data_IF_469648871054
#
_entry.id   IF_469648871054
#
_cell.length_a   1.000
_cell.length_b   1.000
_cell.length_c   1.000
_cell.angle_alpha   90.00
_cell.angle_beta   90.00
_cell.angle_gamma   90.00
#
_symmetry.space_group_name_H-M   'P 1'
#
loop_
_entity.id
_entity.type
_entity.pdbx_description
1 polymer ?
#
# COMPACT_ATOMS: atom_id res chain seq x y z
N UNK A 1 33.02 -0.13 24.43
CA UNK A 1 32.57 0.27 25.83
C UNK A 1 31.14 -0.52 25.94
N UNK A 2 31.05 -1.67 26.38
CA UNK A 2 30.06 -2.78 26.86
C UNK A 2 29.21 -1.65 27.45
N UNK A 3 28.28 -1.07 27.19
CA UNK A 3 26.69 -0.83 28.26
C UNK A 3 26.57 -1.33 29.50
N UNK A 4 26.23 -1.51 30.09
CA UNK A 4 26.19 -2.84 31.84
C UNK A 4 24.17 -3.24 31.49
N UNK A 5 24.10 -4.32 31.51
CA UNK A 5 22.60 -4.49 31.43
C UNK A 5 21.65 -3.64 32.22
N UNK A 6 20.76 -3.10 31.72
CA UNK A 6 19.83 -2.78 32.68
C UNK A 6 18.97 -3.71 33.22
N UNK A 7 19.15 -4.12 34.69
CA UNK A 7 18.88 -5.12 35.62
C UNK A 7 17.40 -5.52 35.08
N UNK A 8 17.49 -7.12 34.55
CA UNK A 8 16.44 -8.11 34.67
C UNK A 8 15.72 -7.88 35.86
N UNK A 9 14.74 -7.33 36.07
CA UNK A 9 13.86 -7.57 37.48
C UNK A 9 14.14 -9.26 37.79
N UNK A 10 14.34 -9.51 39.10
CA UNK A 10 14.06 -10.49 39.96
C UNK A 10 12.97 -11.21 40.22
N UNK A 11 12.55 -11.74 38.99
CA UNK A 11 10.79 -12.36 38.96
C UNK A 11 10.36 -11.08 38.72
N UNK A 12 9.18 -11.53 37.60
CA UNK A 12 8.27 -10.17 37.42
C UNK A 12 7.14 -10.44 37.71
N UNK A 13 6.50 -8.91 38.10
CA UNK A 13 4.78 -9.22 38.55
C UNK A 13 3.98 -9.94 37.50
N UNK A 14 3.00 -10.69 38.07
CA UNK A 14 2.30 -11.62 37.49
C UNK A 14 1.15 -10.52 37.27
N UNK A 15 0.16 -10.07 35.82
CA UNK A 15 -0.97 -9.89 35.74
C UNK A 15 -2.17 -10.89 36.60
N UNK A 16 -2.91 -10.40 37.45
CA UNK A 16 -4.31 -11.30 37.74
C UNK A 16 -5.69 -10.88 37.25
N UNK A 17 -6.97 -11.98 37.42
CA UNK A 17 -8.06 -11.82 36.71
C UNK A 17 -8.11 -10.39 36.88
N UNK A 18 -8.62 -9.19 36.15
CA UNK A 18 -9.12 -7.95 36.24
C UNK A 18 -8.09 -7.08 35.89
N UNK A 19 -7.00 -7.44 36.12
CA UNK A 19 -5.60 -5.81 35.67
C UNK A 19 -5.96 -5.57 34.66
N UNK A 20 -5.42 -4.75 34.24
CA UNK A 20 -5.47 -3.86 33.15
C UNK A 20 -3.95 -4.23 32.70
N UNK A 21 -3.43 -4.80 31.36
CA UNK A 21 -2.37 -4.97 30.67
C UNK A 21 -2.54 -4.15 29.25
N UNK A 22 -1.45 -4.06 28.92
CA UNK A 22 -1.00 -3.32 27.71
C UNK A 22 -0.97 -4.71 26.75
N UNK A 23 -2.00 -5.47 26.01
CA UNK A 23 -2.47 -6.05 25.31
C UNK A 23 -2.17 -6.20 23.67
N UNK A 24 -0.95 -6.74 22.98
CA UNK A 24 -1.07 -6.88 21.44
C UNK A 24 -1.94 -7.08 20.75
N UNK A 25 -2.46 -6.27 19.45
CA UNK A 25 -3.71 -6.50 18.86
C UNK A 25 -2.84 -6.92 17.52
N UNK A 26 -2.89 -7.98 17.31
CA UNK A 26 -1.90 -8.75 16.11
C UNK A 26 -2.89 -8.51 14.83
N UNK A 27 -4.01 -8.19 15.05
CA UNK A 27 -4.91 -7.29 13.69
C UNK A 27 -4.89 -6.34 13.29
N UNK A 28 -4.60 -5.61 14.40
CA UNK A 28 -4.92 -3.97 14.32
C UNK A 28 -2.42 -3.52 14.21
N UNK A 29 -1.84 -4.44 15.02
CA UNK A 29 -0.38 -3.89 14.90
C UNK A 29 0.04 -3.42 15.80
N UNK A 30 -0.77 -3.01 16.89
CA UNK A 30 -0.37 -2.38 17.98
C UNK A 30 -0.93 -2.63 19.63
N UNK A 31 -0.40 -2.09 20.57
CA UNK A 31 -0.39 -1.77 21.72
C UNK A 31 -2.00 -1.58 22.28
N UNK A 32 -3.00 -1.95 22.77
CA UNK A 32 -3.51 -1.41 23.79
C UNK A 32 -4.65 -2.08 25.15
N UNK A 33 -4.23 -0.83 26.04
CA UNK A 33 -5.11 -1.55 27.45
C UNK A 33 -6.44 -2.13 27.29
N UNK A 34 -6.26 -3.59 27.92
CA UNK A 34 -7.28 -4.59 28.11
C UNK A 34 -7.36 -5.12 29.13
N UNK A 35 -7.89 -5.52 29.65
CA UNK A 35 -8.86 -6.78 31.02
C UNK A 35 -7.48 -7.92 30.76
N UNK A 36 -6.86 -8.64 31.38
CA UNK A 36 -6.22 -9.50 31.32
C UNK A 36 -7.05 -10.95 31.49
N UNK A 37 -8.23 -10.85 31.91
CA UNK A 37 -9.28 -11.67 32.36
C UNK A 37 -9.79 -12.19 30.74
N UNK A 38 -9.89 -11.39 30.30
CA UNK A 38 -10.46 -11.26 28.65
C UNK A 38 -9.54 -11.57 27.52
N UNK A 39 -8.34 -12.14 27.82
CA UNK A 39 -7.11 -12.01 26.67
C UNK A 39 -7.32 -13.76 26.23
N UNK A 40 -7.21 -14.11 24.65
CA UNK A 40 -7.31 -15.10 24.74
C UNK A 40 -5.54 -15.74 24.64
N UNK A 41 -5.50 -17.40 24.19
CA UNK A 41 -4.14 -17.69 24.04
C UNK A 41 -3.74 -17.15 23.20
N UNK A 42 -1.95 -16.93 23.09
CA UNK A 42 -1.42 -16.44 21.95
C UNK A 42 -0.96 -15.04 21.80
N UNK A 43 -2.19 -14.10 22.74
CA UNK A 43 -1.63 -12.78 23.28
C UNK A 43 -0.57 -12.42 23.87
N UNK A 44 0.05 -11.79 23.22
CA UNK A 44 1.33 -10.92 23.81
C UNK A 44 0.69 -9.61 24.83
N UNK A 45 1.66 -9.51 26.05
CA UNK A 45 1.12 -8.59 26.94
C UNK A 45 2.45 -8.20 27.72
N UNK A 46 2.06 -6.96 27.86
CA UNK A 46 2.69 -6.41 28.63
C UNK A 46 2.29 -5.71 30.39
N UNK A 47 3.10 -5.97 31.34
CA UNK A 47 2.54 -5.71 32.20
C UNK A 47 3.42 -5.27 33.52
N UNK A 48 3.54 -4.25 34.16
CA UNK A 48 5.00 -3.78 35.03
C UNK A 48 5.73 -3.90 34.39
N UNK A 49 6.25 -3.34 32.75
CA UNK A 49 7.47 -4.01 32.60
C UNK A 49 8.33 -5.07 32.33
N UNK A 50 7.43 -5.94 32.39
CA UNK A 50 7.66 -7.46 31.91
C UNK A 50 6.64 -7.66 30.65
N UNK A 51 7.60 -8.58 29.79
CA UNK A 51 6.56 -9.14 28.63
C UNK A 51 6.25 -10.56 28.48
N UNK A 52 5.10 -10.60 28.13
CA UNK A 52 4.52 -12.19 28.64
C UNK A 52 4.22 -12.52 26.62
N UNK A 53 3.74 -13.54 26.97
CA UNK A 53 2.59 -14.77 26.00
C UNK A 53 1.76 -15.59 26.74
N UNK A 54 0.84 -15.60 26.11
CA UNK A 54 -0.18 -16.31 26.88
C UNK A 54 -0.32 -17.64 26.04
N UNK A 55 -0.19 -18.78 26.62
CA UNK A 55 0.04 -20.70 25.90
C UNK A 55 -1.28 -20.40 25.87
N UNK A 56 -1.26 -21.65 25.00
CA UNK A 56 -2.56 -22.52 24.93
C UNK A 56 -3.51 -22.84 26.47
N UNK A 57 -2.55 -23.18 27.09
CA UNK A 57 -3.31 -23.56 28.60
C UNK A 57 -3.70 -22.10 29.26
N UNK A 58 -3.43 -21.13 28.89
CA UNK A 58 -4.08 -19.97 29.51
C UNK A 58 -2.63 -19.14 30.43
N UNK A 59 -1.59 -20.18 31.02
CA UNK A 59 -0.45 -20.01 31.44
C UNK A 59 0.19 -18.78 30.92
N UNK A 60 1.49 -18.09 31.63
CA UNK A 60 1.90 -16.52 31.06
C UNK A 60 3.79 -17.09 30.95
N UNK A 61 4.10 -16.96 29.69
CA UNK A 61 5.27 -17.36 29.36
C UNK A 61 6.02 -16.42 29.48
N UNK A 62 7.07 -15.79 30.17
CA UNK A 62 7.48 -14.76 30.50
C UNK A 62 8.74 -14.74 29.65
N UNK A 63 9.24 -13.67 28.87
CA UNK A 63 9.82 -13.23 27.84
C UNK A 63 11.03 -12.46 28.68
N UNK A 64 11.91 -13.27 29.38
CA UNK A 64 12.65 -12.26 30.23
C UNK A 64 14.07 -11.84 29.10
N UNK A 65 14.22 -12.18 28.27
CA UNK A 65 15.20 -11.62 27.33
C UNK A 65 14.93 -10.42 26.12
N UNK A 66 13.59 -9.86 26.03
CA UNK A 66 12.82 -9.26 25.59
C UNK A 66 12.56 -7.93 26.10
N UNK A 67 13.58 -6.76 26.31
CA UNK A 67 13.50 -5.60 26.70
C UNK A 67 12.20 -4.52 26.33
N UNK A 68 10.86 -4.54 26.84
CA UNK A 68 9.75 -4.03 26.27
C UNK A 68 9.58 -2.69 25.22
N UNK A 69 10.66 -1.76 25.84
CA UNK A 69 11.02 -0.60 24.87
C UNK A 69 11.45 -0.54 23.48
N UNK A 70 11.73 -2.05 23.03
CA UNK A 70 12.29 -2.81 22.01
C UNK A 70 11.16 -2.86 21.02
N UNK A 71 10.10 -3.35 22.15
CA UNK A 71 8.47 -3.67 21.03
C UNK A 71 8.36 -2.66 20.01
N UNK A 72 8.36 -1.39 20.59
CA UNK A 72 8.59 0.08 19.59
C UNK A 72 9.30 -0.32 18.59
N UNK A 73 10.24 -0.19 18.57
CA UNK A 73 11.08 -0.83 17.41
C UNK A 73 10.52 -1.58 16.35
N UNK A 74 10.32 -2.42 16.84
CA UNK A 74 9.73 -3.81 15.96
C UNK A 74 8.17 -3.86 15.35
N UNK A 75 7.37 -2.70 16.04
CA UNK A 75 6.42 -2.44 15.30
C UNK A 75 6.10 -1.12 14.88
N UNK A 76 6.48 0.02 14.74
CA UNK A 76 7.19 0.93 14.25
C UNK A 76 6.86 1.19 12.57
N UNK A 77 6.14 1.61 12.16
CA UNK A 77 5.98 1.02 10.29
C UNK A 77 6.14 2.96 9.87
N UNK A 78 5.80 3.96 10.76
CA UNK A 78 5.88 5.33 9.89
C UNK A 78 7.06 6.28 10.45
N UNK A 79 8.30 5.90 9.92
CA UNK A 79 9.71 6.30 10.30
C UNK A 79 9.93 7.13 9.21
N UNK A 80 10.54 8.27 9.44
CA UNK A 80 11.22 9.25 9.53
C UNK A 80 12.76 8.48 8.50
N UNK A 81 13.01 8.47 6.84
CA UNK A 81 14.09 7.93 6.15
C UNK A 81 15.21 7.94 6.66
N UNK A 82 15.78 8.97 7.60
CA UNK A 82 16.84 9.05 8.00
C UNK A 82 17.08 8.47 9.14
N UNK A 83 15.98 7.92 10.22
CA UNK A 83 15.93 7.50 11.08
C UNK A 83 15.47 5.79 10.97
N UNK A 84 15.04 5.21 9.79
CA UNK A 84 15.49 4.07 9.20
C UNK A 84 16.71 3.20 9.36
N UNK A 85 16.77 1.91 10.59
CA UNK A 85 18.19 1.32 10.80
C UNK A 85 17.78 0.00 9.95
N UNK A 86 18.69 -0.73 9.68
CA UNK A 86 18.81 -1.86 9.99
C UNK A 86 19.05 -2.48 11.22
N UNK A 87 18.13 -3.56 11.49
CA UNK A 87 18.24 -4.28 12.53
C UNK A 87 19.73 -5.17 12.59
N UNK A 88 20.11 -4.54 14.34
CA UNK A 88 21.48 -5.77 14.71
C UNK A 88 21.49 -6.44 15.26
N UNK A 89 22.32 -7.29 15.51
CA UNK A 89 22.48 -8.57 16.09
C UNK A 89 22.68 -8.16 18.07
N UNK A 90 22.12 -9.15 19.15
CA UNK A 90 22.21 -8.77 20.08
C UNK A 90 21.25 -8.09 21.21
N UNK A 91 19.97 -7.71 20.56
CA UNK A 91 19.35 -6.69 21.32
C UNK A 91 18.27 -6.31 20.30
N UNK A 92 17.68 -6.48 19.21
CA UNK A 92 16.85 -5.67 18.36
C UNK A 92 15.70 -6.84 18.33
N UNK A 93 14.48 -6.44 19.14
CA UNK A 93 13.25 -7.14 18.69
C UNK A 93 12.24 -7.12 17.58
N UNK A 94 12.02 -8.38 16.90
CA UNK A 94 11.26 -7.80 15.70
C UNK A 94 9.89 -8.59 15.63
N UNK A 95 9.14 -8.44 14.84
CA UNK A 95 7.59 -8.90 14.56
C UNK A 95 7.69 -9.91 13.36
N UNK A 96 7.99 -11.40 13.59
CA UNK A 96 7.50 -12.57 13.22
C UNK A 96 6.29 -12.36 12.99
N UNK A 97 5.65 -12.66 11.71
CA UNK A 97 4.40 -12.99 10.79
C UNK A 97 4.84 -14.00 9.65
N UNK A 98 3.55 -14.69 10.05
CA UNK A 98 3.17 -15.80 8.96
C UNK A 98 1.53 -15.81 9.02
N UNK A 99 0.82 -17.00 7.83
CA UNK A 99 -0.33 -17.27 7.77
C UNK A 99 -1.06 -17.49 8.82
N UNK A 100 -1.05 -17.39 10.24
CA UNK A 100 -1.63 -18.36 11.11
C UNK A 100 -1.14 -17.39 12.45
N UNK A 101 0.27 -17.09 12.43
CA UNK A 101 1.02 -16.42 13.94
C UNK A 101 1.36 -15.21 13.49
N UNK A 102 1.52 -14.38 14.47
CA UNK A 102 2.39 -12.67 14.44
C UNK A 102 2.98 -13.01 16.22
N UNK A 103 4.33 -12.82 16.53
CA UNK A 103 4.41 -12.57 17.45
C UNK A 103 5.74 -11.73 17.56
N UNK A 104 6.65 -11.06 18.63
CA UNK A 104 7.83 -10.57 18.86
C UNK A 104 9.00 -11.71 19.00
N UNK A 105 10.54 -11.27 18.23
CA UNK A 105 11.14 -12.42 19.10
C UNK A 105 12.49 -11.40 18.91
N UNK A 106 13.51 -12.49 19.37
CA UNK A 106 15.07 -11.41 19.49
C UNK A 106 15.59 -11.91 17.87
N UNK A 107 15.87 -11.07 17.24
CA UNK A 107 16.56 -11.36 16.20
C UNK A 107 18.01 -12.37 15.90
N UNK A 108 18.15 -12.83 17.04
CA UNK A 108 19.33 -13.67 17.63
C UNK A 108 18.79 -15.03 17.37
N UNK A 109 17.61 -15.06 17.98
CA UNK A 109 16.53 -16.56 17.92
C UNK A 109 15.74 -17.33 16.43
N UNK A 110 15.88 -16.29 15.72
CA UNK A 110 15.56 -16.28 14.52
C UNK A 110 16.29 -17.41 13.36
N UNK A 111 15.58 -18.46 12.61
CA UNK A 111 16.59 -19.88 11.96
C UNK A 111 16.85 -19.10 10.86
N UNK A 112 18.04 -19.09 9.80
CA UNK A 112 18.30 -19.08 8.64
C UNK A 112 16.64 -19.24 7.81
N UNK A 113 16.46 -18.00 6.91
CA UNK A 113 15.15 -18.22 5.86
C UNK A 113 14.15 -17.72 6.67
N UNK A 114 14.19 -17.24 7.71
CA UNK A 114 12.82 -16.66 8.48
C UNK A 114 12.57 -15.23 8.03
N UNK A 115 11.56 -14.83 7.55
CA UNK A 115 11.02 -13.39 7.61
C UNK A 115 10.28 -12.80 8.72
N UNK A 116 10.33 -11.71 8.77
CA UNK A 116 10.43 -10.76 9.92
C UNK A 116 10.13 -9.29 9.40
N UNK A 117 9.52 -8.66 10.52
CA UNK A 117 9.57 -7.12 10.33
C UNK A 117 10.68 -6.39 11.44
N UNK A 118 10.73 -5.31 10.98
CA UNK A 118 11.30 -4.10 11.68
C UNK A 118 11.11 -2.75 11.27
N UNK A 119 10.87 -1.84 11.54
CA UNK A 119 10.46 -0.50 11.39
C UNK A 119 9.80 -0.55 10.13
N UNK A 120 8.72 -1.21 9.92
CA UNK A 120 7.46 -1.30 8.84
C UNK A 120 8.48 -2.19 7.44
N UNK A 121 10.11 -2.49 7.26
CA UNK A 121 10.25 -3.20 6.83
C UNK A 121 10.65 -4.78 6.58
N UNK A 122 10.20 -5.27 5.68
CA UNK A 122 10.11 -7.09 5.77
C UNK A 122 11.58 -7.22 5.54
N UNK A 123 12.12 -8.03 6.52
CA UNK A 123 14.07 -8.95 6.14
C UNK A 123 14.05 -10.17 6.43
N UNK A 124 14.70 -10.91 5.60
CA UNK A 124 14.99 -12.35 5.65
C UNK A 124 15.98 -12.79 6.45
N UNK A 125 16.34 -13.59 7.33
CA UNK A 125 17.52 -13.91 7.91
C UNK A 125 18.72 -14.98 6.91
N UNK A 126 19.91 -14.80 6.70
CA UNK A 126 20.49 -15.82 6.13
C UNK A 126 21.67 -16.07 7.16
N UNK A 127 22.03 -17.17 7.70
CA UNK A 127 22.79 -17.29 8.49
C UNK A 127 24.41 -18.04 7.16
N UNK A 128 25.50 -17.76 7.35
CA UNK A 128 26.51 -18.05 6.89
C UNK A 128 27.25 -19.57 7.38
N UNK A 129 28.26 -20.19 6.44
CA UNK A 129 28.43 -21.54 7.17
C UNK A 129 29.10 -21.22 8.46
N UNK A 130 30.22 -19.71 8.14
CA UNK A 130 30.72 -19.32 9.38
C UNK A 130 30.08 -19.41 10.52
N UNK A 131 28.57 -19.65 10.46
CA UNK A 131 27.55 -19.00 11.74
C UNK A 131 27.28 -17.46 11.86
N UNK A 132 27.84 -16.69 11.11
CA UNK A 132 27.66 -14.87 11.00
C UNK A 132 25.80 -14.80 10.15
N UNK A 133 25.06 -14.00 11.13
CA UNK A 133 24.02 -13.92 10.61
C UNK A 133 23.89 -13.02 10.04
N UNK A 134 22.45 -12.71 9.01
CA UNK A 134 22.99 -11.89 7.76
C UNK A 134 21.25 -10.93 7.96
N UNK A 135 21.08 -9.71 7.51
CA UNK A 135 19.58 -9.75 6.88
C UNK A 135 19.47 -9.10 5.61
N UNK A 136 18.62 -9.36 4.86
CA UNK A 136 18.29 -9.12 3.87
C UNK A 136 17.44 -8.07 3.69
N UNK A 137 16.92 -7.05 3.44
CA UNK A 137 15.44 -6.96 2.90
C UNK A 137 14.89 -7.32 1.49
N UNK A 138 13.51 -7.61 1.90
CA UNK A 138 12.74 -8.85 0.49
C UNK A 138 12.49 -7.56 -0.24
N UNK A 139 12.22 -6.29 -0.03
CA UNK A 139 11.54 -5.47 -0.97
C UNK A 139 10.01 -5.18 -0.39
N UNK A 140 9.18 -5.88 0.29
CA UNK A 140 7.80 -5.84 0.97
C UNK A 140 8.23 -5.02 2.11
N UNK A 141 7.18 -4.90 2.98
CA UNK A 141 7.01 -3.61 4.18
C UNK A 141 5.75 -3.59 4.62
N UNK A 142 5.26 -3.04 5.75
CA UNK A 142 4.35 -2.60 6.41
C UNK A 142 3.67 -1.46 5.90
N UNK A 143 2.38 -1.07 5.58
CA UNK A 143 2.03 -0.06 5.15
C UNK A 143 0.92 0.48 6.19
N UNK A 144 0.61 1.79 6.35
CA UNK A 144 -1.15 2.15 7.22
C UNK A 144 -2.53 2.23 6.65
N UNK A 145 -3.56 1.43 6.51
CA UNK A 145 -4.47 1.55 5.97
C UNK A 145 -5.24 2.93 6.27
N UNK A 146 -5.30 3.62 5.56
CA UNK A 146 -6.02 5.28 5.63
C UNK A 146 -7.31 5.35 6.04
N UNK A 147 -7.69 4.77 4.96
CA UNK A 147 -9.34 4.56 4.44
C UNK A 147 -9.67 3.08 4.14
N UNK A 148 -10.99 3.43 3.90
CA UNK A 148 -11.84 2.09 3.19
C UNK A 148 -12.94 2.72 2.59
N UNK A 149 -13.12 1.88 1.11
CA UNK A 149 -14.14 1.86 0.05
C UNK A 149 -15.20 1.03 -0.28
N UNK A 150 -16.45 1.57 -0.31
CA UNK A 150 -17.38 0.29 -0.46
C UNK A 150 -18.28 0.81 -1.66
N UNK A 151 -18.70 0.15 -2.47
CA UNK A 151 -19.16 0.56 -3.19
C UNK A 151 -20.14 -0.77 -4.02
N UNK A 152 -21.09 -0.99 -4.94
CA UNK A 152 -21.72 -1.29 -5.83
C UNK A 152 -21.47 -1.18 -7.16
N UNK A 153 -21.21 -2.27 -8.00
CA UNK A 153 -20.64 -2.44 -9.50
C UNK A 153 -21.64 -3.32 -10.35
N UNK A 154 -21.80 -3.33 -11.58
CA UNK A 154 -22.44 -4.25 -12.41
C UNK A 154 -22.06 -5.32 -13.03
N UNK A 155 -20.74 -4.89 -12.99
CA UNK A 155 -19.61 -5.72 -13.72
C UNK A 155 -18.14 -5.80 -12.68
N UNK A 156 -17.71 -7.38 -12.98
CA UNK A 156 -16.33 -7.60 -12.40
C UNK A 156 -16.10 -8.35 -13.24
N UNK A 157 -14.10 -8.45 -13.35
CA UNK A 157 -13.64 -9.36 -14.39
C UNK A 157 -13.20 -11.04 -12.75
N UNK A 158 -13.45 -11.74 -13.58
CA UNK A 158 -12.62 -13.22 -12.37
C UNK A 158 -11.92 -13.60 -13.35
N UNK A 159 -10.50 -13.66 -12.35
CA UNK A 159 -8.80 -13.92 -13.13
C UNK A 159 -8.69 -15.61 -12.32
N UNK A 160 -8.37 -15.99 -13.36
CA UNK A 160 -7.95 -17.57 -12.31
C UNK A 160 -6.64 -17.63 -12.71
N UNK A 161 -5.66 -17.44 -11.56
CA UNK A 161 -4.62 -17.36 -11.43
C UNK A 161 -3.83 -18.95 -11.12
N UNK A 162 -2.49 -19.50 -11.82
CA UNK A 162 -2.25 -20.45 -11.07
C UNK A 162 -0.50 -20.49 -10.51
N UNK A 163 -0.38 -20.96 -9.06
CA UNK A 163 0.78 -20.81 -8.36
C UNK A 163 2.14 -21.64 -8.73
N UNK A 164 3.24 -21.14 -8.43
CA UNK A 164 4.27 -21.98 -8.68
C UNK A 164 4.24 -23.45 -8.56
N UNK A 165 3.39 -23.80 -7.07
CA UNK A 165 2.83 -25.29 -6.46
C UNK A 165 2.02 -26.15 -7.37
N UNK A 166 1.05 -25.44 -8.55
CA UNK A 166 0.40 -25.84 -9.94
C UNK A 166 -0.77 -25.59 -9.08
N UNK A 167 -1.59 -24.97 -7.73
CA UNK A 167 -2.63 -24.52 -7.37
C UNK A 167 -3.07 -23.25 -8.22
N UNK A 168 -4.47 -23.26 -7.77
CA UNK A 168 -5.14 -22.21 -8.42
C UNK A 168 -6.04 -21.47 -7.35
N UNK A 169 -5.76 -19.89 -7.69
CA UNK A 169 -6.82 -19.04 -6.89
C UNK A 169 -7.81 -18.76 -8.01
N UNK A 170 -8.87 -17.95 -7.51
CA UNK A 170 -9.36 -17.37 -8.18
C UNK A 170 -9.83 -15.55 -7.55
N UNK A 171 -9.55 -14.67 -8.42
CA UNK A 171 -9.94 -13.54 -8.10
C UNK A 171 -10.75 -12.69 -8.46
N UNK A 172 -11.65 -11.96 -8.01
CA UNK A 172 -12.52 -11.30 -8.87
C UNK A 172 -12.55 -10.27 -8.03
N UNK A 173 -11.95 -8.83 -9.08
CA UNK A 173 -11.94 -7.78 -9.08
C UNK A 173 -12.90 -6.78 -10.55
N UNK A 174 -12.94 -5.52 -9.92
CA UNK A 174 -13.35 -4.86 -10.90
C UNK A 174 -12.71 -4.72 -12.33
N UNK A 175 -12.54 -4.47 -13.56
CA UNK A 175 -11.95 -4.46 -14.59
C UNK A 175 -10.56 -3.59 -14.68
N UNK A 176 -11.29 -2.42 -13.81
CA UNK A 176 -10.44 -1.45 -13.97
C UNK A 176 -9.26 -1.48 -12.45
N UNK A 177 -8.71 -2.29 -11.80
CA UNK A 177 -8.59 -2.82 -10.59
C UNK A 177 -6.93 -2.89 -11.39
N UNK A 178 -6.03 -2.44 -10.93
CA UNK A 178 -5.04 -2.56 -11.27
C UNK A 178 -3.96 -3.87 -10.81
N UNK A 179 -3.12 -4.67 -11.25
CA UNK A 179 -2.19 -6.25 -10.72
C UNK A 179 -0.93 -5.67 -11.50
N UNK A 180 0.35 -5.55 -10.34
CA UNK A 180 1.72 -5.60 -10.83
C UNK A 180 2.23 -6.74 -11.60
N UNK A 181 2.87 -6.26 -12.86
CA UNK A 181 3.27 -7.60 -13.81
C UNK A 181 4.78 -6.93 -13.25
N UNK A 182 5.39 -8.13 -13.00
CA UNK A 182 7.04 -8.08 -12.69
C UNK A 182 8.06 -7.69 -14.13
N UNK A 183 7.49 -8.66 -15.28
CA UNK A 183 8.32 -8.73 -16.33
C UNK A 183 8.49 -7.46 -16.79
N UNK A 184 7.30 -6.77 -16.77
CA UNK A 184 6.99 -4.98 -17.40
C UNK A 184 7.38 -4.01 -16.44
N UNK A 185 7.38 -4.70 -14.93
CA UNK A 185 7.88 -3.04 -14.50
C UNK A 185 6.20 -2.62 -14.16
N UNK A 186 5.31 -2.65 -14.47
CA UNK A 186 3.96 -1.86 -14.35
C UNK A 186 2.82 -2.31 -13.70
N UNK A 187 1.86 -1.80 -13.51
CA UNK A 187 0.40 -2.12 -13.21
C UNK A 187 -0.33 -1.90 -14.91
N UNK A 188 -0.83 -3.22 -14.62
CA UNK A 188 -1.78 -3.03 -15.40
C UNK A 188 -3.25 -3.53 -15.18
N UNK A 189 -4.34 -3.03 -15.89
CA UNK A 189 -5.86 -3.13 -14.88
C UNK A 189 -5.75 -4.57 -15.55
N UNK A 190 -6.90 -5.22 -14.53
CA UNK A 190 -7.27 -6.26 -14.60
C UNK A 190 -8.61 -7.15 -16.13
N UNK A 191 -9.06 -6.24 -16.65
CA UNK A 191 -8.82 -6.77 -17.87
C UNK A 191 -8.47 -6.54 -19.27
N UNK A 192 -6.61 -6.05 -18.84
CA UNK A 192 -5.79 -5.48 -20.12
C UNK A 192 -4.90 -6.46 -19.77
N UNK A 193 -4.83 -7.44 -18.66
CA UNK A 193 -3.29 -8.47 -18.50
C UNK A 193 -3.90 -9.14 -19.51
N UNK A 194 -2.95 -9.71 -20.11
CA UNK A 194 -3.15 -11.03 -21.07
C UNK A 194 -2.56 -12.57 -20.30
N UNK A 195 -3.68 -13.47 -20.52
CA UNK A 195 -3.02 -14.60 -19.94
C UNK A 195 -1.84 -15.28 -21.07
N UNK A 196 -1.26 -16.25 -19.64
CA UNK A 196 0.10 -16.28 -19.42
C UNK A 196 1.19 -15.20 -18.75
N UNK A 197 0.83 -13.93 -18.96
CA UNK A 197 1.29 -13.03 -17.50
C UNK A 197 1.66 -13.12 -16.31
N UNK A 198 2.68 -12.87 -15.58
CA UNK A 198 2.64 -13.49 -14.35
C UNK A 198 2.13 -12.50 -13.47
N UNK A 199 1.90 -12.62 -12.37
CA UNK A 199 1.68 -11.36 -10.74
C UNK A 199 2.51 -12.03 -9.93
N UNK A 200 3.21 -10.66 -9.17
CA UNK A 200 3.78 -11.16 -8.05
C UNK A 200 2.87 -11.28 -6.66
N UNK A 201 3.40 -12.21 -6.38
CA UNK A 201 2.84 -12.80 -4.79
C UNK A 201 3.49 -12.32 -3.71
N UNK A 202 3.13 -12.06 -2.48
CA UNK A 202 3.48 -11.97 -1.09
C UNK A 202 4.52 -13.18 -0.56
N UNK A 203 5.06 -14.03 -0.92
CA UNK A 203 6.26 -14.81 -0.98
C UNK A 203 7.27 -14.45 -1.62
N UNK A 204 7.20 -13.80 -2.87
CA UNK A 204 8.15 -12.62 -3.67
C UNK A 204 8.10 -13.68 -5.04
N UNK A 205 7.57 -14.59 -5.27
CA UNK A 205 7.11 -15.68 -5.96
C UNK A 205 5.88 -15.34 -7.23
N UNK A 206 5.54 -16.29 -8.58
CA UNK A 206 4.79 -15.52 -9.46
C UNK A 206 3.94 -16.71 -9.68
N UNK A 207 2.43 -15.72 -9.64
CA UNK A 207 1.23 -16.77 -10.26
C UNK A 207 0.99 -16.13 -11.75
N UNK A 208 0.56 -17.39 -12.35
CA UNK A 208 0.88 -17.10 -13.52
C UNK A 208 -0.90 -17.48 -14.11
N UNK A 209 -1.44 -15.97 -14.75
CA UNK A 209 -2.74 -15.59 -15.39
C UNK A 209 -3.36 -17.05 -16.29
N UNK A 210 -4.19 -17.78 -16.13
CA UNK A 210 -4.40 -18.85 -16.78
C UNK A 210 -5.84 -18.95 -17.90
N UNK A 211 -6.89 -17.73 -17.24
CA UNK A 211 -8.10 -17.78 -17.51
C UNK A 211 -8.31 -16.12 -17.04
N UNK A 212 -9.03 -15.89 -18.00
CA UNK A 212 -10.08 -14.53 -17.40
C UNK A 212 -11.33 -14.70 -18.02
N UNK A 213 -12.68 -14.58 -16.74
CA UNK A 213 -14.15 -14.34 -17.45
C UNK A 213 -14.95 -12.52 -16.83
N UNK A 214 -15.74 -12.21 -17.77
CA UNK A 214 -16.55 -11.13 -17.68
C UNK A 214 -17.75 -11.55 -16.80
N UNK A 215 -17.73 -11.10 -15.71
CA UNK A 215 -19.58 -11.50 -14.74
C UNK A 215 -20.24 -9.96 -14.78
N UNK A 216 -21.58 -9.97 -15.33
CA UNK A 216 -22.51 -8.88 -15.01
C UNK A 216 -23.34 -9.78 -14.28
N UNK A 217 -23.74 -8.34 -13.10
CA UNK A 217 -24.87 -8.64 -11.95
C UNK A 217 -24.78 -7.55 -11.11
N UNK A 218 -25.64 -7.47 -10.02
CA UNK A 218 -25.10 -6.71 -8.55
C UNK A 218 -23.77 -7.18 -7.57
N UNK A 219 -22.75 -6.59 -7.73
CA UNK A 219 -21.44 -6.98 -6.90
C UNK A 219 -21.57 -5.37 -5.96
N UNK A 220 -21.36 -6.32 -4.67
CA UNK A 220 -20.60 -5.07 -3.46
C UNK A 220 -19.34 -5.44 -3.60
N UNK A 221 -18.50 -4.45 -3.67
CA UNK A 221 -16.64 -4.56 -3.70
C UNK A 221 -16.57 -3.65 -2.66
N UNK A 222 -15.51 -3.88 -2.06
CA UNK A 222 -14.35 -3.03 -1.06
C UNK A 222 -12.90 -2.63 -1.55
N UNK A 223 -12.49 -1.61 -1.33
CA UNK A 223 -11.01 -1.15 -1.45
C UNK A 223 -10.44 -0.78 -0.45
N UNK A 224 -9.19 -0.75 -0.04
CA UNK A 224 -8.48 -0.02 1.00
C UNK A 224 -8.18 1.26 0.27
N UNK A 225 -8.06 2.08 1.30
CA UNK A 225 -6.89 3.64 1.05
C UNK A 225 -4.83 3.23 1.74
N UNK A 226 -3.93 2.90 1.62
CA UNK A 226 -3.26 2.66 1.55
C UNK A 226 -2.26 3.58 1.72
N UNK A 227 -0.93 4.17 2.48
CA UNK A 227 -0.38 5.05 2.54
C UNK A 227 1.24 4.69 3.25
N UNK A 228 2.36 4.95 2.78
CA UNK A 228 2.25 5.62 1.24
C UNK A 228 2.37 5.18 0.43
N UNK A 229 2.92 3.79 0.39
CA UNK A 229 3.21 3.07 -0.98
C UNK A 229 2.06 2.93 -1.80
N UNK A 230 0.47 2.87 -1.44
CA UNK A 230 -0.95 2.86 -2.50
C UNK A 230 -1.00 1.52 -3.51
N UNK A 231 -0.05 0.55 -2.54
CA UNK A 231 -0.03 -0.81 -2.86
C UNK A 231 -0.39 -1.78 -1.75
N UNK A 232 -1.29 -3.12 -2.05
CA UNK A 232 -1.27 -4.32 -0.70
C UNK A 232 -1.55 -5.47 -1.94
N UNK A 233 -1.31 -6.60 -1.13
CA UNK A 233 -1.88 -7.74 -1.35
C UNK A 233 -3.16 -8.48 -1.34
N UNK A 234 -3.87 -9.21 -2.85
CA UNK A 234 -4.83 -9.51 -2.55
C UNK A 234 -5.28 -11.24 -2.44
N UNK A 235 -5.99 -11.99 -2.40
CA UNK A 235 -6.25 -13.31 -2.71
C UNK A 235 -7.96 -13.27 -2.63
N UNK A 236 -8.36 -14.65 -3.52
CA UNK A 236 -9.52 -14.96 -3.87
C UNK A 236 -10.10 -16.13 -2.62
N UNK A 237 -8.74 -17.01 -1.85
CA UNK A 237 -9.07 -17.56 -1.27
C UNK A 237 -7.86 -17.36 0.61
N UNK A 238 -8.86 -18.10 1.36
CA UNK A 238 -7.95 -17.72 2.43
C UNK A 238 -6.21 -18.08 2.91
N UNK A 239 -5.48 -19.09 2.04
CA UNK A 239 -4.77 -20.54 1.76
C UNK A 239 -3.81 -19.93 0.78
N UNK A 240 -4.65 -19.15 -0.21
CA UNK A 240 -3.64 -18.71 -1.70
C UNK A 240 -2.61 -17.45 -1.21
N UNK A 241 -1.70 -17.87 -1.72
CA UNK A 241 -0.41 -16.42 -1.60
C UNK A 241 -1.11 -15.04 -2.41
N UNK A 242 -1.04 -14.12 -1.66
CA UNK A 242 -2.26 -13.24 -2.35
C UNK A 242 -1.33 -12.15 -3.58
N UNK A 243 -1.48 -11.59 -4.56
CA UNK A 243 -1.27 -10.81 -5.16
C UNK A 243 -0.90 -9.64 -5.02
N UNK A 244 -0.13 -8.90 -5.46
CA UNK A 244 -0.63 -7.44 -5.53
C UNK A 244 -0.83 -6.59 -6.46
N UNK A 245 -1.39 -5.76 -5.72
CA UNK A 245 -2.33 -4.99 -6.75
C UNK A 245 -2.34 -3.29 -5.96
N UNK A 246 -2.51 -2.54 -7.01
CA UNK A 246 -2.24 -1.09 -6.66
C UNK A 246 -3.76 -0.55 -6.12
N UNK A 247 -3.65 -0.01 -4.87
CA UNK A 247 -4.90 0.56 -4.51
C UNK A 247 -5.37 1.83 -5.93
N UNK A 248 -6.32 1.37 -6.01
CA UNK A 248 -7.31 1.95 -7.15
C UNK A 248 -7.66 3.58 -6.86
N UNK A 249 -6.63 4.58 -6.39
CA UNK A 249 -6.25 5.93 -6.04
C UNK A 249 -6.21 6.55 -7.65
N UNK A 250 -6.90 5.91 -8.71
CA UNK A 250 -7.11 6.39 -9.96
C UNK A 250 -8.49 6.35 -9.91
N UNK A 251 -8.94 7.27 -9.45
CA UNK A 251 -10.07 8.66 -9.83
C UNK A 251 -10.48 9.16 -8.58
N UNK A 252 -9.71 10.10 -7.76
CA UNK A 252 -9.91 11.11 -6.63
C UNK A 252 -10.52 11.96 -7.86
N UNK A 253 -9.30 12.64 -8.38
CA UNK A 253 -9.60 13.80 -9.87
C UNK A 253 -10.77 13.37 -10.45
N UNK A 254 -10.68 12.21 -10.76
CA UNK A 254 -12.29 11.73 -11.67
C UNK A 254 -13.95 12.17 -10.89
N UNK A 255 -13.69 11.59 -9.80
CA UNK A 255 -14.47 11.73 -8.64
C UNK A 255 -14.94 13.01 -8.68
N UNK A 256 -13.64 13.93 -8.44
CA UNK A 256 -13.92 15.38 -8.49
C UNK A 256 -14.39 16.13 -9.40
N UNK A 257 -13.99 15.88 -10.73
CA UNK A 257 -15.03 15.75 -11.79
C UNK A 257 -16.43 15.95 -11.89
N UNK A 258 -16.69 14.63 -11.96
CA UNK A 258 -18.12 14.24 -11.73
C UNK A 258 -18.82 14.94 -10.50
N UNK A 259 -18.62 15.30 -9.43
CA UNK A 259 -18.98 16.26 -8.17
C UNK A 259 -19.29 17.54 -9.00
N UNK A 260 -18.58 17.82 -9.37
CA UNK A 260 -18.35 19.33 -9.84
C UNK A 260 -19.02 19.29 -10.81
N UNK A 261 -19.95 18.68 -11.39
CA UNK A 261 -20.90 18.69 -12.61
C UNK A 261 -20.28 18.23 -13.97
N UNK A 262 -18.87 17.60 -14.27
CA UNK A 262 -18.66 17.29 -15.39
C UNK A 262 -18.68 15.70 -15.65
N UNK A 263 -19.77 15.49 -16.75
CA UNK A 263 -20.02 14.59 -17.32
C UNK A 263 -18.65 13.74 -17.83
N UNK A 264 -18.76 12.56 -17.56
CA UNK A 264 -17.70 11.95 -18.08
C UNK A 264 -17.83 11.06 -19.20
N UNK A 265 -17.74 10.89 -20.41
CA UNK A 265 -18.08 10.56 -21.52
C UNK A 265 -17.59 8.83 -21.53
N UNK A 266 -18.24 7.87 -22.36
CA UNK A 266 -17.75 6.75 -22.44
C UNK A 266 -16.29 6.79 -22.94
N UNK A 267 -15.35 6.04 -22.53
CA UNK A 267 -14.20 5.66 -23.39
C UNK A 267 -13.16 6.94 -23.11
N UNK A 268 -13.83 7.61 -21.94
CA UNK A 268 -12.56 8.64 -21.49
C UNK A 268 -12.38 8.31 -20.11
N UNK A 269 -10.62 8.96 -20.18
CA UNK A 269 -10.44 8.89 -18.50
C UNK A 269 -10.08 10.45 -17.98
N UNK A 270 -9.65 10.62 -16.48
CA UNK A 270 -9.65 11.51 -16.01
C UNK A 270 -7.95 11.86 -16.27
N UNK A 271 -7.81 12.65 -16.86
CA UNK A 271 -6.44 13.75 -16.90
C UNK A 271 -6.18 14.42 -16.58
N UNK A 272 -4.90 14.94 -14.73
CA UNK A 272 -4.44 15.50 -14.65
C UNK A 272 -3.69 16.62 -15.48
N UNK A 273 -4.53 17.97 -15.42
CA UNK A 273 -3.44 18.98 -15.91
C UNK A 273 -2.34 19.40 -15.85
N UNK A 274 -1.81 19.80 -14.27
CA UNK A 274 -0.61 19.28 -13.70
C UNK A 274 -0.37 17.91 -13.17
N UNK A 275 0.78 17.10 -13.75
CA UNK A 275 0.48 15.81 -13.68
C UNK A 275 1.33 16.03 -12.62
N UNK A 276 0.70 14.29 -11.55
CA UNK A 276 0.92 14.29 -10.23
C UNK A 276 2.47 13.30 -10.30
N UNK A 277 2.75 12.65 -11.20
CA UNK A 277 4.15 12.03 -11.17
C UNK A 277 5.11 12.21 -11.42
N UNK A 278 4.73 13.06 -12.67
CA UNK A 278 6.36 13.86 -13.58
C UNK A 278 6.89 15.10 -12.95
N UNK A 279 8.09 14.38 -12.73
CA UNK A 279 9.33 15.48 -12.41
C UNK A 279 8.82 16.65 -12.75
N UNK A 280 8.99 16.67 -13.77
CA UNK A 280 9.09 17.99 -15.02
C UNK A 280 8.17 18.84 -14.62
N UNK A 281 6.89 18.36 -13.65
CA UNK A 281 5.53 18.94 -13.63
C UNK A 281 6.18 19.74 -12.13
N UNK A 282 6.61 19.44 -11.51
CA UNK A 282 7.26 20.35 -10.22
C UNK A 282 6.94 21.89 -10.16
N UNK A 283 7.05 22.82 -11.23
CA UNK A 283 7.02 23.96 -10.83
C UNK A 283 5.78 24.02 -10.54
N UNK A 284 4.53 23.48 -11.68
CA UNK A 284 3.22 23.86 -11.74
C UNK A 284 2.70 23.46 -10.05
N UNK A 285 3.23 21.94 -9.96
CA UNK A 285 2.56 21.36 -8.37
C UNK A 285 2.96 22.49 -7.47
N UNK A 286 4.03 22.93 -7.23
CA UNK A 286 4.14 24.01 -5.96
C UNK A 286 3.68 25.14 -5.91
N UNK A 287 2.90 25.52 -7.85
CA UNK A 287 2.00 26.82 -7.91
C UNK A 287 0.60 26.61 -7.34
N UNK A 288 0.20 25.27 -7.34
CA UNK A 288 -1.42 24.87 -7.15
C UNK A 288 -1.11 24.37 -5.47
N UNK A 289 0.07 23.80 -5.12
CA UNK A 289 0.38 24.01 -3.57
C UNK A 289 0.00 24.98 -2.55
N UNK A 290 1.13 25.85 -3.18
CA UNK A 290 0.76 27.32 -2.86
C UNK A 290 -0.86 27.84 -2.55
N UNK A 291 -1.43 27.87 -3.81
CA UNK A 291 -2.39 28.64 -3.56
C UNK A 291 -3.32 27.79 -3.07
N UNK A 292 -3.54 26.46 -2.18
CA UNK A 292 -4.15 25.28 -1.54
C UNK A 292 -5.41 25.14 -2.58
N UNK A 293 -4.57 24.05 -4.11
CA UNK A 293 -5.50 23.81 -5.11
C UNK A 293 -5.07 22.03 -5.05
N UNK A 294 -5.49 20.99 -4.62
CA UNK A 294 -5.12 19.57 -4.60
C UNK A 294 -4.86 19.34 -6.02
N UNK A 295 -4.11 18.28 -6.20
CA UNK A 295 -3.92 18.11 -7.60
C UNK A 295 -4.79 16.71 -8.04
N UNK A 296 -5.99 16.18 -7.09
CA UNK A 296 -6.84 15.62 -7.62
C UNK A 296 -7.88 16.50 -7.14
N UNK A 297 -8.01 17.78 -7.07
CA UNK A 297 -8.78 18.59 -7.74
C UNK A 297 -9.63 18.99 -8.80
N UNK A 298 -11.18 19.24 -8.82
CA UNK A 298 -11.92 19.20 -10.45
C UNK A 298 -11.15 19.87 -10.38
N UNK A 299 -10.55 21.10 -10.45
CA UNK A 299 -9.68 22.37 -11.22
C UNK A 299 -8.82 22.02 -12.45
N UNK A 300 -8.19 20.71 -11.34
CA UNK A 300 -6.88 20.25 -12.48
C UNK A 300 -6.88 19.22 -13.36
N UNK A 301 -8.18 19.08 -13.54
CA UNK A 301 -9.12 17.88 -14.21
C UNK A 301 -9.58 18.06 -15.71
N UNK A 302 -9.30 17.17 -16.26
CA UNK A 302 -10.32 17.05 -17.50
C UNK A 302 -10.30 15.57 -18.38
N UNK A 303 -11.69 15.54 -18.35
CA UNK A 303 -11.94 13.68 -19.14
C UNK A 303 -11.75 13.84 -20.48
N UNK A 304 -10.38 13.31 -20.94
CA UNK A 304 -10.17 12.50 -22.38
C UNK A 304 -10.25 11.30 -23.41
N UNK A 305 -10.25 11.63 -24.56
CA UNK A 305 -10.34 9.82 -25.26
C UNK A 305 -9.18 9.41 -24.66
N UNK A 306 -9.58 7.88 -23.90
CA UNK A 306 -8.35 6.44 -23.42
C UNK A 306 -8.04 5.80 -25.32
N UNK A 307 -8.72 5.65 -25.55
CA UNK A 307 -8.51 4.86 -26.80
C UNK A 307 -9.42 4.94 -28.00
N UNK A 308 -9.41 4.59 -29.38
CA UNK A 308 -9.81 4.86 -30.60
C UNK A 308 -11.37 5.02 -30.42
N UNK A 309 -12.40 4.32 -29.75
CA UNK A 309 -13.76 4.69 -29.98
C UNK A 309 -13.71 6.28 -29.28
N UNK A 310 -13.42 6.39 -27.88
CA UNK A 310 -13.46 7.71 -27.47
C UNK A 310 -12.80 9.22 -28.28
N UNK A 311 -11.90 8.62 -29.31
CA UNK A 311 -11.01 9.67 -30.25
C UNK A 311 -12.10 10.01 -31.37
N UNK A 312 -13.04 8.44 -31.66
CA UNK A 312 -13.62 8.84 -32.27
C UNK A 312 -15.16 9.93 -32.15
N UNK A 313 -14.92 9.14 -30.61
CA UNK A 313 -17.03 10.50 -29.92
C UNK A 313 -16.52 11.78 -29.84
N UNK A 314 -14.86 12.08 -29.76
CA UNK A 314 -14.38 13.72 -29.38
C UNK A 314 -13.58 13.63 -30.49
N UNK A 315 -13.29 13.66 -32.09
CA UNK A 315 -12.55 13.94 -32.71
C UNK A 315 -11.22 14.48 -32.62
N UNK A 316 -11.94 16.05 -31.75
CA UNK A 316 -11.19 16.96 -31.60
C UNK A 316 -10.57 17.01 -30.33
N UNK A 317 -10.61 16.51 -29.63
CA UNK A 317 -9.93 16.14 -28.28
C UNK A 317 -8.64 15.78 -28.01
N UNK A 318 -7.75 15.98 -27.47
CA UNK A 318 -6.36 15.07 -26.88
C UNK A 318 -6.56 13.84 -26.45
N UNK A 319 -5.77 12.61 -27.24
CA UNK A 319 -5.66 11.73 -27.09
C UNK A 319 -5.08 11.75 -25.41
N UNK A 320 -5.77 11.14 -24.28
CA UNK A 320 -4.92 11.34 -23.24
C UNK A 320 -3.61 10.24 -22.56
N UNK A 321 -3.16 9.43 -23.71
CA UNK A 321 -1.65 8.72 -23.22
C UNK A 321 -1.15 9.97 -24.04
N UNK A 322 -1.51 10.57 -25.29
CA UNK A 322 -0.08 11.61 -26.35
C UNK A 322 -0.10 12.38 -25.22
N UNK A 323 -0.65 12.99 -24.17
CA UNK A 323 -0.31 14.19 -23.44
C UNK A 323 0.80 14.31 -22.00
N UNK A 324 1.39 12.69 -22.04
CA UNK A 324 2.42 12.84 -21.11
C UNK A 324 3.86 12.81 -21.65
N UNK A 325 4.13 13.80 -22.39
CA UNK A 325 5.27 14.47 -23.10
C UNK A 325 6.13 15.46 -21.88
N UNK A 326 7.35 16.02 -22.28
CA UNK A 326 7.73 16.88 -21.91
C UNK A 326 7.51 18.16 -22.37
N UNK A 327 6.95 18.10 -23.73
CA UNK A 327 6.53 19.51 -24.63
C UNK A 327 5.03 20.11 -23.73
N UNK A 328 4.06 19.21 -23.45
CA UNK A 328 3.06 19.02 -22.20
C UNK A 328 3.34 19.81 -21.25
N UNK A 329 4.31 19.50 -20.44
CA UNK A 329 4.75 19.80 -18.98
C UNK A 329 5.44 21.10 -19.15
N UNK A 330 6.09 21.03 -19.78
CA UNK A 330 6.86 22.92 -20.13
C UNK A 330 5.74 23.72 -20.72
N UNK A 331 4.42 23.35 -21.40
CA UNK A 331 3.27 24.33 -21.87
C UNK A 331 2.87 24.63 -20.65
N UNK A 332 2.35 23.81 -19.31
CA UNK A 332 1.57 23.73 -18.48
C UNK A 332 2.23 24.61 -16.95
N UNK A 333 3.64 24.51 -17.00
CA UNK A 333 4.50 25.10 -16.41
C UNK A 333 4.67 26.58 -16.76
N UNK A 334 4.68 26.51 -18.01
CA UNK A 334 5.14 28.34 -18.37
C UNK A 334 3.45 28.96 -18.14
N UNK A 335 2.11 28.21 -18.71
CA UNK A 335 1.00 28.87 -18.29
C UNK A 335 0.86 29.18 -17.15
N UNK A 336 1.19 28.62 -15.64
CA UNK A 336 1.11 28.94 -14.38
C UNK A 336 2.27 29.40 -14.22
N UNK A 337 2.78 30.27 -14.99
CA UNK A 337 4.29 30.64 -14.24
C UNK A 337 4.26 32.19 -13.84
N UNK A 338 4.67 32.48 -12.59
CA UNK A 338 4.08 34.03 -12.34
C UNK A 338 3.14 34.36 -11.47
N UNK A 339 2.31 32.93 -11.39
CA UNK A 339 0.49 33.42 -10.84
C UNK A 339 0.75 33.46 -9.25
N UNK A 340 -0.30 34.85 -9.28
CA UNK A 340 -0.18 35.12 -7.60
C UNK A 340 -1.44 34.71 -6.46
N UNK A 341 -2.50 34.29 -7.47
CA UNK A 341 -4.00 34.22 -6.57
C UNK A 341 -4.37 32.76 -7.25
N UNK A 342 -5.17 31.93 -6.14
CA UNK A 342 -6.04 30.97 -6.57
C UNK A 342 -6.65 30.96 -7.87
N UNK A 343 -7.34 32.13 -7.80
CA UNK A 343 -8.55 32.89 -8.82
C UNK A 343 -7.82 32.63 -10.56
N UNK A 344 -7.11 32.92 -10.54
CA UNK A 344 -6.10 32.94 -11.53
C UNK A 344 -5.52 31.65 -12.31
N UNK A 345 -4.98 30.95 -11.12
CA UNK A 345 -4.82 29.63 -11.22
C UNK A 345 -6.35 28.40 -11.76
N UNK A 346 -7.08 28.60 -11.29
CA UNK A 346 -7.97 28.12 -11.34
C UNK A 346 -8.64 28.46 -13.26
N UNK A 347 -8.48 29.98 -13.57
CA UNK A 347 -9.20 30.24 -14.67
C UNK A 347 -7.98 29.98 -15.59
N UNK A 348 -6.86 29.74 -15.59
CA UNK A 348 -5.75 28.74 -16.24
C UNK A 348 -5.90 27.56 -17.06
N UNK A 349 -6.30 26.83 -15.84
CA UNK A 349 -6.55 25.52 -15.34
C UNK A 349 -7.86 25.05 -16.54
N UNK A 350 -8.87 26.20 -16.38
CA UNK A 350 -9.66 25.74 -16.74
C UNK A 350 -9.69 26.02 -18.56
N UNK A 351 -9.14 27.24 -18.56
CA UNK A 351 -8.36 27.52 -19.73
C UNK A 351 -7.43 26.49 -20.80
N UNK A 352 -6.74 26.05 -19.60
CA UNK A 352 -6.00 24.35 -20.29
C UNK A 352 -6.85 23.57 -20.55
N UNK A 353 -8.06 23.18 -19.58
CA UNK A 353 -8.62 21.75 -19.97
C UNK A 353 -9.96 22.03 -21.26
N UNK A 354 -10.20 23.73 -21.48
CA UNK A 354 -11.30 23.97 -22.57
C UNK A 354 -10.43 23.53 -23.98
N UNK A 355 -8.70 23.98 -23.89
CA UNK A 355 -7.70 23.55 -25.13
C UNK A 355 -7.36 22.04 -25.25
N UNK A 356 -7.55 21.32 -23.90
CA UNK A 356 -6.90 19.75 -24.47
C UNK A 356 -8.29 19.33 -25.04
N UNK A 357 -9.89 19.74 -24.43
CA UNK A 357 -11.35 19.32 -25.36
C UNK A 357 -11.46 19.88 -26.96
N UNK A 358 -10.74 20.65 -27.21
CA UNK A 358 -10.25 21.54 -28.34
C UNK A 358 -8.79 20.76 -29.50
N UNK A 359 -8.19 20.33 -28.55
CA UNK A 359 -6.91 20.02 -29.70
C UNK A 359 -6.03 20.31 -29.45
N UNK A 360 -5.66 22.04 -28.86
CA UNK A 360 -5.18 23.01 -29.23
C UNK A 360 -3.97 23.50 -28.25
N UNK A 361 -4.37 22.80 -27.35
CA UNK A 361 -3.43 22.92 -26.11
C UNK A 361 -1.75 21.84 -26.59
N UNK A 362 -0.31 22.85 -26.40
CA UNK A 362 0.45 22.40 -27.03
C UNK A 362 0.88 20.94 -26.20
N UNK A 363 1.77 19.76 -26.87
CA UNK A 363 1.28 18.34 -26.51
C UNK A 363 2.51 17.50 -27.32
#
# INVERSE_FOLDING_TARGET
MAYPLPRIATQPTYPRAGDLVDAFDHRQGHWKERRFDELDPGTEVVFDNAFFRINPDGSLDWRSEIAVEKLLDADEIEIAPDEIRRPSEGWDVVRVTSATESYHAIIDNLPSGQKFFFQGIQYETTIRPDGVRTVVPTGMGLSRIVDKFERTVDTLIELTIEHADGKRDTIRATPEHPFYIPAKKIYIIAEDIPEGDELLTMTGERATLIAQKRLTGEFKVYNLEVSPTHNYFVSGSPDAPAVLVHNACGRKLGRALVVAGVPRPPNHAAHHIVAHTAERARPAQRTLERLGIGLDDAANGVFLPRNAAGQAASPRAAYHPSLHSYKYYDAVNNALDGVQTKEQAMGILDGIASQLRAGTFPH
#
